data_IF_758651067244
#
_entry.id   IF_758651067244
#
_cell.length_a   1.000
_cell.length_b   1.000
_cell.length_c   1.000
_cell.angle_alpha   90.00
_cell.angle_beta   90.00
_cell.angle_gamma   90.00
#
_symmetry.space_group_name_H-M   'P 1'
#
loop_
_entity.id
_entity.type
_entity.pdbx_description
1 polymer ?
#
# COMPACT_ATOMS: atom_id res chain seq x y z
N UNK A 1 -16.85 22.63 -52.22
CA UNK A 1 -16.99 22.60 -50.82
C UNK A 1 -16.00 21.85 -49.78
N UNK A 2 -15.01 22.83 -49.21
CA UNK A 2 -13.59 22.19 -49.33
C UNK A 2 -13.42 21.30 -48.10
N UNK A 3 -12.90 20.08 -48.34
CA UNK A 3 -13.32 18.85 -47.12
C UNK A 3 -12.45 18.95 -46.34
N UNK A 4 -11.42 19.62 -46.34
CA UNK A 4 -10.26 19.95 -45.53
C UNK A 4 -10.50 20.83 -44.36
N UNK A 5 -11.60 21.68 -44.99
CA UNK A 5 -11.87 22.68 -43.51
C UNK A 5 -13.37 22.11 -42.80
N UNK A 6 -13.97 21.07 -43.56
CA UNK A 6 -14.60 20.29 -42.55
C UNK A 6 -14.42 18.98 -41.35
N UNK A 7 -13.10 18.49 -41.93
CA UNK A 7 -12.28 17.38 -41.06
C UNK A 7 -11.79 18.14 -40.34
N UNK A 8 -11.45 19.49 -39.95
CA UNK A 8 -10.93 20.51 -39.32
C UNK A 8 -11.77 20.58 -38.07
N UNK A 9 -13.02 21.18 -38.51
CA UNK A 9 -13.75 21.56 -37.97
C UNK A 9 -14.55 20.18 -36.96
N UNK A 10 -14.39 19.11 -37.10
CA UNK A 10 -15.05 17.70 -36.92
C UNK A 10 -14.24 16.94 -35.74
N UNK A 11 -12.68 17.36 -36.26
CA UNK A 11 -11.27 17.70 -34.74
C UNK A 11 -11.44 18.53 -33.59
N UNK A 12 -12.18 19.43 -33.93
CA UNK A 12 -11.99 20.36 -32.91
C UNK A 12 -13.17 20.13 -31.97
N UNK A 13 -14.15 19.57 -32.76
CA UNK A 13 -15.43 19.11 -31.78
C UNK A 13 -15.38 17.83 -30.77
N UNK A 14 -14.29 16.75 -31.25
CA UNK A 14 -14.07 15.73 -30.48
C UNK A 14 -12.93 15.64 -29.16
N UNK A 15 -12.40 16.94 -29.08
CA UNK A 15 -11.73 17.56 -28.26
C UNK A 15 -12.19 18.05 -26.96
N UNK A 16 -13.39 18.66 -26.70
CA UNK A 16 -13.98 19.41 -26.11
C UNK A 16 -14.68 18.31 -25.15
N UNK A 17 -14.80 16.77 -24.81
CA UNK A 17 -15.50 16.21 -24.31
C UNK A 17 -14.30 15.24 -23.27
N UNK A 18 -13.83 15.65 -23.25
CA UNK A 18 -12.91 15.17 -21.77
C UNK A 18 -13.37 16.33 -20.56
N UNK A 19 -14.42 15.64 -20.56
CA UNK A 19 -15.44 15.56 -18.73
C UNK A 19 -13.70 15.26 -17.67
N UNK A 20 -13.15 16.02 -17.52
CA UNK A 20 -12.37 16.36 -16.21
C UNK A 20 -12.92 15.70 -15.21
N UNK A 21 -12.34 14.53 -14.78
CA UNK A 21 -12.99 13.30 -14.00
C UNK A 21 -12.82 14.49 -12.25
N UNK A 22 -14.02 14.83 -12.07
CA UNK A 22 -14.25 15.32 -11.15
C UNK A 22 -13.69 14.93 -9.90
N UNK A 23 -12.60 14.67 -9.29
CA UNK A 23 -11.81 14.04 -8.33
C UNK A 23 -12.56 14.32 -6.93
N UNK A 24 -13.42 15.28 -6.84
CA UNK A 24 -14.56 15.59 -5.53
C UNK A 24 -15.41 16.28 -5.60
N UNK A 25 -15.98 16.71 -4.62
CA UNK A 25 -17.22 17.63 -4.18
C UNK A 25 -17.15 18.64 -3.41
N UNK A 26 -17.79 19.90 -3.03
CA UNK A 26 -18.46 20.63 -2.51
C UNK A 26 -19.43 19.58 -1.63
N UNK A 27 -19.09 19.88 -0.30
CA UNK A 27 -20.24 19.12 0.51
C UNK A 27 -20.79 20.12 1.45
N UNK A 28 -22.18 20.02 0.75
CA UNK A 28 -23.11 20.95 1.15
C UNK A 28 -23.88 20.35 2.51
N UNK A 29 -23.86 19.63 2.65
CA UNK A 29 -25.16 18.99 3.81
C UNK A 29 -24.26 19.14 5.11
N UNK A 30 -22.87 18.91 5.08
CA UNK A 30 -22.10 19.30 6.58
C UNK A 30 -21.12 20.42 6.16
N UNK A 31 -21.98 21.63 6.01
CA UNK A 31 -21.62 22.69 5.53
C UNK A 31 -22.00 23.37 6.98
N UNK A 32 -20.68 24.21 7.48
CA UNK A 32 -21.16 24.87 9.16
C UNK A 32 -21.76 26.63 8.22
N UNK A 33 -22.60 26.75 9.24
CA UNK A 33 -23.57 27.73 9.23
C UNK A 33 -23.35 28.41 10.70
N UNK A 34 -22.56 29.26 11.02
CA UNK A 34 -23.16 29.82 12.86
C UNK A 34 -23.45 31.40 12.46
N UNK A 35 -24.30 32.00 13.16
CA UNK A 35 -24.51 33.52 13.46
C UNK A 35 -24.35 33.86 14.68
N UNK A 36 -23.83 34.42 15.09
CA UNK A 36 -23.36 34.89 16.71
C UNK A 36 -23.49 36.68 17.05
N UNK A 37 -23.68 36.78 18.07
CA UNK A 37 -23.97 37.96 18.42
C UNK A 37 -22.79 38.46 19.75
N UNK A 38 -22.00 39.01 19.00
CA UNK A 38 -20.08 39.42 19.99
C UNK A 38 -20.08 41.09 20.71
N UNK A 39 -19.94 40.89 21.79
CA UNK A 39 -19.97 42.35 22.41
C UNK A 39 -18.96 43.03 21.99
N UNK A 40 -18.51 44.42 22.23
CA UNK A 40 -17.42 45.15 22.01
C UNK A 40 -16.57 44.30 22.77
N UNK A 41 -15.36 44.33 22.03
CA UNK A 41 -13.74 43.70 22.76
C UNK A 41 -13.66 42.19 23.15
N UNK A 42 -15.25 41.82 22.69
CA UNK A 42 -14.84 40.03 23.40
C UNK A 42 -14.58 39.58 22.59
N UNK A 43 -14.07 38.43 23.05
CA UNK A 43 -13.60 36.58 22.32
C UNK A 43 -14.38 36.23 22.60
N UNK A 44 -14.71 35.27 21.12
CA UNK A 44 -15.36 34.08 21.26
C UNK A 44 -14.89 32.87 20.52
N UNK A 45 -14.86 31.69 20.56
CA UNK A 45 -14.72 30.60 19.79
C UNK A 45 -15.97 29.68 18.72
N UNK A 46 -16.06 29.84 17.54
CA UNK A 46 -16.86 28.77 16.61
C UNK A 46 -16.36 27.77 16.37
N UNK A 47 -17.03 26.61 16.38
CA UNK A 47 -16.26 25.21 16.05
C UNK A 47 -17.15 24.71 14.79
N UNK A 48 -16.44 24.13 13.84
CA UNK A 48 -17.30 23.57 12.67
C UNK A 48 -17.61 22.88 13.26
N UNK A 49 -18.68 21.86 11.96
CA UNK A 49 -19.37 20.88 11.69
C UNK A 49 -18.35 19.91 11.42
N UNK A 50 -18.04 18.64 11.85
CA UNK A 50 -17.51 17.78 11.83
C UNK A 50 -16.68 17.82 10.01
N UNK A 51 -15.76 17.46 10.30
CA UNK A 51 -15.03 17.74 8.55
C UNK A 51 -14.92 16.31 7.87
N UNK A 52 -15.54 15.87 6.83
CA UNK A 52 -16.16 14.51 6.64
C UNK A 52 -14.52 13.92 6.05
N UNK A 53 -14.29 12.57 6.44
CA UNK A 53 -13.50 11.49 5.56
C UNK A 53 -13.07 12.36 4.30
N UNK A 54 -11.94 12.53 4.22
CA UNK A 54 -11.25 12.49 2.79
C UNK A 54 -11.67 14.25 2.21
N UNK A 55 -11.69 15.49 3.17
CA UNK A 55 -11.75 16.70 3.42
C UNK A 55 -9.96 17.18 2.75
N UNK A 56 -9.83 17.39 1.70
CA UNK A 56 -8.86 18.43 1.12
C UNK A 56 -8.29 19.33 1.34
N UNK A 57 -9.89 20.10 0.70
CA UNK A 57 -9.69 21.68 1.35
C UNK A 57 -11.18 22.11 1.97
N UNK A 58 -11.06 23.20 2.78
CA UNK A 58 -12.07 24.05 2.85
C UNK A 58 -12.44 25.45 2.15
N UNK A 59 -13.48 25.82 1.94
CA UNK A 59 -13.78 27.42 1.90
C UNK A 59 -14.46 27.49 2.98
N UNK A 60 -13.90 28.52 3.81
CA UNK A 60 -14.81 29.29 4.37
C UNK A 60 -14.94 31.18 4.17
N UNK A 61 -16.37 31.50 4.97
CA UNK A 61 -16.38 32.70 4.40
C UNK A 61 -17.02 33.54 5.97
N UNK A 62 -16.13 34.68 6.18
CA UNK A 62 -16.48 35.40 7.46
C UNK A 62 -17.28 36.13 6.94
N UNK A 63 -18.61 37.15 7.53
CA UNK A 63 -19.00 38.54 7.09
C UNK A 63 -19.23 39.24 8.84
N UNK A 64 -19.07 40.26 8.80
CA UNK A 64 -19.26 41.10 10.37
C UNK A 64 -20.85 42.17 9.48
N UNK A 65 -21.78 41.72 10.22
CA UNK A 65 -23.33 42.71 10.16
C UNK A 65 -23.33 43.41 11.30
N UNK A 66 -23.81 44.67 10.95
CA UNK A 66 -25.04 44.67 12.37
C UNK A 66 -26.25 43.91 12.99
N UNK A 67 -26.58 44.05 13.91
CA UNK A 67 -27.13 43.05 14.78
C UNK A 67 -28.70 42.95 13.73
N UNK A 68 -29.23 43.92 13.38
CA UNK A 68 -30.12 44.10 12.41
C UNK A 68 -30.08 43.92 11.17
N UNK A 69 -29.10 43.31 10.61
CA UNK A 69 -28.74 42.74 9.10
C UNK A 69 -28.41 41.71 8.66
N UNK A 70 -28.90 41.24 7.71
CA UNK A 70 -28.97 39.67 7.43
C UNK A 70 -28.25 39.32 6.14
N UNK A 71 -27.83 38.52 5.90
CA UNK A 71 -26.93 37.85 4.86
C UNK A 71 -28.08 37.90 3.15
N UNK A 72 -27.38 37.98 2.11
CA UNK A 72 -28.49 38.14 1.17
C UNK A 72 -27.88 37.01 0.10
N UNK A 73 -26.98 36.25 0.61
CA UNK A 73 -26.80 35.18 -0.44
C UNK A 73 -25.40 34.11 0.80
N UNK A 74 -26.19 32.75 0.87
CA UNK A 74 -24.76 31.78 1.41
C UNK A 74 -23.60 31.43 0.54
N UNK A 75 -22.59 31.07 1.13
CA UNK A 75 -21.67 30.56 0.23
C UNK A 75 -21.91 29.10 -0.37
N UNK A 76 -23.04 28.62 0.22
CA UNK A 76 -23.51 27.02 -0.56
C UNK A 76 -24.06 27.48 -1.34
N UNK A 77 -24.91 28.55 -1.63
CA UNK A 77 -25.72 28.90 -2.70
C UNK A 77 -24.75 29.59 -3.97
N UNK A 78 -23.23 29.66 -3.40
CA UNK A 78 -22.36 30.97 -4.49
C UNK A 78 -21.80 29.47 -5.19
N UNK A 79 -21.10 28.54 -4.35
CA UNK A 79 -20.73 27.40 -5.00
C UNK A 79 -21.93 26.45 -5.77
N UNK A 80 -23.32 26.60 -5.72
CA UNK A 80 -23.89 26.40 -6.53
C UNK A 80 -23.87 26.88 -7.81
N UNK A 81 -23.57 27.84 -7.89
CA UNK A 81 -23.69 29.23 -8.90
C UNK A 81 -22.09 28.61 -10.11
N UNK A 82 -21.39 27.81 -9.39
CA UNK A 82 -19.69 27.43 -9.59
C UNK A 82 -20.15 26.10 -11.03
N UNK A 83 -20.07 26.45 -12.65
CA UNK A 83 -20.48 25.29 -12.92
C UNK A 83 -19.16 24.34 -13.48
N UNK A 84 -17.73 24.66 -12.67
CA UNK A 84 -16.67 24.06 -12.57
C UNK A 84 -16.31 24.20 -11.06
N UNK A 85 -16.72 23.48 -10.06
CA UNK A 85 -16.31 23.81 -8.62
C UNK A 85 -14.86 23.75 -8.43
N UNK A 86 -13.76 23.18 -9.20
CA UNK A 86 -12.34 23.17 -9.40
C UNK A 86 -12.11 24.89 -9.34
N UNK A 87 -13.16 25.22 -10.02
CA UNK A 87 -12.78 27.06 -10.37
C UNK A 87 -12.47 28.05 -9.66
N UNK A 88 -12.58 27.01 -8.03
CA UNK A 88 -12.30 28.46 -7.33
C UNK A 88 -10.62 28.25 -6.94
N UNK A 89 -10.34 27.22 -7.53
CA UNK A 89 -8.85 27.49 -7.35
C UNK A 89 -7.84 27.91 -8.00
N UNK A 90 -8.42 28.78 -8.98
CA UNK A 90 -7.40 29.27 -9.96
C UNK A 90 -7.13 31.16 -9.81
N UNK A 91 -6.83 30.59 -8.75
CA UNK A 91 -5.63 32.00 -7.89
C UNK A 91 -7.25 33.08 -6.99
N UNK A 92 -6.40 33.94 -6.89
CA UNK A 92 -6.87 35.25 -5.92
C UNK A 92 -8.53 35.69 -6.71
N UNK A 93 -8.04 36.03 -8.00
CA UNK A 93 -9.59 36.02 -8.15
C UNK A 93 -11.08 35.32 -7.88
N UNK A 94 -10.60 33.92 -7.55
CA UNK A 94 -11.64 33.19 -7.22
C UNK A 94 -12.06 33.11 -5.79
N UNK A 95 -11.34 33.99 -4.97
CA UNK A 95 -11.91 34.45 -3.56
C UNK A 95 -13.06 35.72 -3.02
N UNK A 96 -12.73 36.38 -4.38
CA UNK A 96 -13.30 38.02 -4.35
C UNK A 96 -14.54 37.28 -4.79
N UNK A 97 -15.22 36.42 -5.25
CA UNK A 97 -16.17 35.38 -6.10
C UNK A 97 -17.03 35.12 -4.73
N UNK A 98 -16.41 34.67 -3.78
CA UNK A 98 -16.69 34.16 -2.17
C UNK A 98 -16.97 35.15 -1.22
N UNK A 99 -16.17 36.58 -0.88
CA UNK A 99 -17.03 38.05 -0.78
C UNK A 99 -18.29 38.17 -0.56
N UNK A 100 -18.86 38.24 0.53
CA UNK A 100 -20.08 38.79 0.70
C UNK A 100 -20.21 40.62 -0.09
N UNK A 101 -21.14 40.37 -1.19
CA UNK A 101 -21.13 41.72 -0.81
C UNK A 101 -21.99 42.81 -0.03
N UNK A 102 -22.13 42.27 1.03
CA UNK A 102 -22.55 43.11 2.35
C UNK A 102 -21.25 42.84 3.67
N UNK A 103 -20.92 44.08 4.02
CA UNK A 103 -20.22 44.31 4.76
C UNK A 103 -20.70 45.52 5.76
N UNK A 104 -20.94 45.24 7.21
CA UNK A 104 -21.00 46.38 8.10
C UNK A 104 -19.42 46.85 8.42
N UNK A 105 -19.13 48.50 9.11
CA UNK A 105 -18.05 48.83 9.09
C UNK A 105 -17.47 48.10 10.82
N UNK A 106 -18.20 47.17 11.02
CA UNK A 106 -17.82 46.46 11.92
C UNK A 106 -16.32 45.93 12.13
N UNK A 107 -15.12 45.71 13.27
CA UNK A 107 -14.20 44.58 12.43
C UNK A 107 -13.76 43.88 13.32
N UNK A 108 -13.18 42.63 13.31
CA UNK A 108 -12.59 41.61 13.62
C UNK A 108 -11.27 40.96 13.43
N UNK A 109 -10.14 40.84 14.59
CA UNK A 109 -9.54 39.72 14.00
C UNK A 109 -9.91 38.42 14.02
N UNK A 110 -9.31 37.24 13.52
CA UNK A 110 -9.46 35.73 13.87
C UNK A 110 -8.25 34.92 13.72
N UNK A 111 -8.29 33.73 14.21
CA UNK A 111 -7.52 32.64 14.31
C UNK A 111 -8.07 31.34 14.38
N UNK A 112 -7.46 30.63 13.58
CA UNK A 112 -7.90 28.85 13.37
C UNK A 112 -7.12 28.23 14.03
N UNK A 113 -7.67 27.24 15.01
CA UNK A 113 -7.09 26.15 15.76
C UNK A 113 -7.51 24.58 15.32
N UNK A 114 -6.50 24.05 15.53
CA UNK A 114 -7.03 22.68 15.18
C UNK A 114 -7.21 21.75 16.79
N UNK A 115 -7.34 22.66 17.34
CA UNK A 115 -7.25 22.09 18.74
C UNK A 115 -8.39 22.43 19.86
N UNK A 116 -9.12 21.96 20.70
CA UNK A 116 -10.26 22.72 21.68
C UNK A 116 -9.39 23.26 22.71
N UNK A 117 -8.30 23.19 23.00
CA UNK A 117 -7.65 22.94 23.97
C UNK A 117 -6.90 24.55 23.92
N UNK A 118 -6.42 24.59 22.73
CA UNK A 118 -6.00 25.84 22.49
C UNK A 118 -6.87 26.49 21.63
N UNK A 119 -7.98 26.49 21.03
CA UNK A 119 -9.15 27.23 21.41
C UNK A 119 -9.33 27.81 22.23
N UNK A 120 -9.64 27.61 23.50
CA UNK A 120 -10.26 27.65 25.02
C UNK A 120 -9.06 28.85 25.25
N UNK A 121 -7.61 28.46 25.10
CA UNK A 121 -6.74 29.22 25.51
C UNK A 121 -6.45 30.49 25.06
N UNK A 122 -6.99 31.02 23.90
CA UNK A 122 -7.59 32.14 23.18
C UNK A 122 -8.46 32.43 23.87
N UNK A 123 -9.73 32.46 24.06
CA UNK A 123 -10.47 33.20 24.64
C UNK A 123 -9.59 33.67 25.56
N UNK A 124 -8.88 33.38 26.14
CA UNK A 124 -8.47 33.78 27.80
C UNK A 124 -7.06 34.87 27.78
N UNK A 125 -6.33 34.22 26.59
CA UNK A 125 -4.95 35.30 26.48
C UNK A 125 -5.28 35.93 25.14
N UNK A 126 -5.97 35.67 24.53
CA UNK A 126 -5.95 36.11 23.17
C UNK A 126 -4.53 35.83 22.24
N UNK A 127 -4.11 34.96 22.73
CA UNK A 127 -2.83 34.65 21.69
C UNK A 127 -2.84 33.58 20.60
N UNK A 128 -2.06 34.13 19.52
CA UNK A 128 -2.53 32.79 18.22
C UNK A 128 -1.39 31.83 17.89
N UNK A 129 -0.13 32.41 19.14
CA UNK A 129 0.85 30.92 19.14
C UNK A 129 0.68 29.43 18.61
N UNK A 130 -0.51 29.40 19.04
CA UNK A 130 -0.83 27.71 18.94
C UNK A 130 -2.10 27.77 17.68
N UNK A 131 -2.13 28.65 17.10
CA UNK A 131 -3.52 28.87 15.74
C UNK A 131 -2.43 28.07 14.93
N UNK A 132 -3.50 27.49 13.68
CA UNK A 132 -2.78 26.79 12.01
C UNK A 132 -2.69 28.13 11.33
N UNK A 133 -3.84 29.19 11.53
CA UNK A 133 -3.60 30.66 10.85
C UNK A 133 -4.13 31.69 11.65
N UNK A 134 -3.69 32.99 11.60
CA UNK A 134 -4.01 33.85 12.11
C UNK A 134 -4.12 35.67 11.36
N UNK A 135 -5.08 35.81 11.00
CA UNK A 135 -5.69 37.08 10.94
C UNK A 135 -5.60 38.98 11.36
N UNK A 136 -4.27 39.40 11.65
CA UNK A 136 -3.75 39.91 12.62
C UNK A 136 -4.53 40.99 12.61
N UNK A 137 -4.86 41.27 11.12
CA UNK A 137 -5.35 42.87 10.80
C UNK A 137 -6.83 42.88 11.11
N UNK A 138 -7.49 43.70 11.23
CA UNK A 138 -8.75 43.67 11.74
C UNK A 138 -9.61 43.72 10.15
N UNK A 139 -10.80 43.12 9.94
CA UNK A 139 -11.45 43.09 8.55
C UNK A 139 -12.71 43.25 8.88
N UNK A 140 -13.65 43.91 7.96
CA UNK A 140 -14.82 43.51 8.11
C UNK A 140 -16.30 42.13 7.62
N UNK A 141 -15.23 41.58 6.89
CA UNK A 141 -15.15 40.27 6.14
C UNK A 141 -14.04 39.78 5.00
N UNK A 142 -14.09 38.30 5.09
CA UNK A 142 -12.68 37.38 4.68
C UNK A 142 -13.82 36.44 4.09
N UNK A 143 -12.99 35.71 3.15
CA UNK A 143 -13.12 34.35 2.52
C UNK A 143 -12.12 33.59 2.25
N UNK A 144 -11.32 32.81 2.52
CA UNK A 144 -10.32 31.74 2.43
C UNK A 144 -10.82 30.47 1.94
N UNK A 145 -9.18 30.03 0.74
CA UNK A 145 -9.71 28.30 0.27
C UNK A 145 -7.93 27.73 1.22
N UNK A 146 -8.22 27.17 1.96
CA UNK A 146 -7.16 26.20 2.78
C UNK A 146 -7.46 25.01 2.13
N UNK A 147 -6.30 24.15 1.54
CA UNK A 147 -5.97 22.98 0.92
C UNK A 147 -4.65 22.39 2.01
N UNK A 148 -4.91 21.32 2.01
CA UNK A 148 -4.29 19.78 2.59
C UNK A 148 -2.69 19.99 2.68
N UNK A 149 -2.06 20.51 1.30
CA UNK A 149 -1.19 21.17 0.82
C UNK A 149 -0.56 22.13 1.01
N UNK A 150 -1.33 23.20 1.83
CA UNK A 150 -0.41 24.47 1.51
C UNK A 150 -1.17 25.40 3.38
N UNK A 151 -2.01 24.26 3.96
CA UNK A 151 -2.60 25.26 5.50
C UNK A 151 -2.37 23.72 6.30
N UNK A 152 -1.55 23.90 7.35
CA UNK A 152 -1.66 23.12 8.74
C UNK A 152 -2.93 23.56 9.15
N UNK A 153 -3.67 23.94 9.25
CA UNK A 153 -4.84 23.73 9.70
C UNK A 153 -6.30 22.32 9.23
N UNK A 154 -5.66 21.67 7.99
CA UNK A 154 -6.00 20.36 7.46
C UNK A 154 -5.57 19.33 7.83
N UNK A 155 -5.54 18.53 8.18
CA UNK A 155 -4.50 17.07 8.45
C UNK A 155 -5.21 15.72 8.25
N UNK A 156 -5.04 14.61 8.48
CA UNK A 156 -5.60 13.27 8.55
C UNK A 156 -6.24 13.17 10.00
N UNK A 157 -5.72 13.81 10.85
CA UNK A 157 -6.44 13.52 12.33
C UNK A 157 -7.45 15.09 13.19
N UNK A 158 -7.69 16.06 11.64
CA UNK A 158 -8.17 17.17 11.95
C UNK A 158 -9.64 16.88 11.00
N UNK A 159 -10.79 16.75 12.38
CA UNK A 159 -12.07 16.27 12.08
C UNK A 159 -12.93 17.86 12.20
N UNK A 160 -12.22 18.91 12.55
CA UNK A 160 -13.11 20.29 13.00
C UNK A 160 -11.69 21.67 13.39
N UNK A 161 -12.23 22.04 12.80
CA UNK A 161 -11.26 23.43 12.84
C UNK A 161 -12.52 24.60 13.77
N UNK A 162 -11.66 25.14 14.49
CA UNK A 162 -12.18 26.04 15.63
C UNK A 162 -11.65 27.72 15.13
N UNK A 163 -12.57 28.71 15.33
CA UNK A 163 -12.73 29.60 14.71
C UNK A 163 -12.50 30.67 15.98
N UNK A 164 -11.43 31.40 16.35
CA UNK A 164 -11.34 32.33 17.47
C UNK A 164 -11.33 33.98 16.71
N UNK A 165 -12.41 34.49 17.53
CA UNK A 165 -12.77 35.95 16.90
C UNK A 165 -12.49 37.09 18.18
N UNK A 166 -12.06 38.14 17.67
CA UNK A 166 -11.76 39.40 18.93
C UNK A 166 -12.51 40.18 18.12
N UNK A 167 -13.31 41.02 18.64
CA UNK A 167 -14.36 42.48 18.03
C UNK A 167 -13.38 43.55 18.63
N UNK A 168 -13.14 44.17 17.58
CA UNK A 168 -12.06 45.38 17.40
C UNK A 168 -13.47 46.81 17.87
N UNK A 169 -14.39 46.50 17.84
CA UNK A 169 -15.57 47.48 17.84
C UNK A 169 -15.26 48.30 19.17
N UNK A 170 -15.40 49.59 19.62
CA UNK A 170 -15.13 49.94 20.72
C UNK A 170 -16.55 49.88 21.86
N UNK A 171 -17.94 49.92 21.49
CA UNK A 171 -19.33 49.96 21.94
C UNK A 171 -19.68 49.26 21.15
N UNK A 172 -20.40 48.94 19.90
CA UNK A 172 -21.66 48.23 19.47
C UNK A 172 -20.89 46.86 19.64
N UNK A 173 -21.98 46.28 19.76
CA UNK A 173 -22.35 44.79 19.49
C UNK A 173 -22.14 44.31 17.72
N UNK A 174 -21.49 43.35 17.12
CA UNK A 174 -21.47 43.04 15.73
C UNK A 174 -21.83 41.46 15.93
N UNK A 175 -22.61 41.19 14.95
CA UNK A 175 -23.51 40.10 14.61
C UNK A 175 -21.58 39.10 13.16
N UNK A 176 -21.60 38.07 13.37
CA UNK A 176 -20.38 37.49 12.95
C UNK A 176 -21.04 36.20 12.75
N UNK A 177 -21.58 36.28 10.69
CA UNK A 177 -21.70 35.15 10.36
C UNK A 177 -20.50 34.29 9.63
N UNK A 178 -20.24 33.31 10.11
CA UNK A 178 -18.88 32.23 9.62
C UNK A 178 -19.88 30.75 9.00
N UNK A 179 -19.21 30.93 7.40
CA UNK A 179 -19.89 29.51 6.62
C UNK A 179 -18.47 28.97 6.28
N UNK A 180 -18.42 27.50 6.41
CA UNK A 180 -17.52 26.99 5.62
C UNK A 180 -18.24 25.36 5.04
N UNK A 181 -17.34 25.57 4.23
CA UNK A 181 -17.73 24.30 3.19
C UNK A 181 -16.74 23.40 2.62
N UNK A 182 -16.37 21.97 2.99
CA UNK A 182 -15.64 21.35 2.79
C UNK A 182 -15.62 20.83 1.71
N UNK A 183 -14.39 20.74 1.03
CA UNK A 183 -14.05 19.44 -0.30
C UNK A 183 -13.82 18.14 0.07
N UNK A 184 -14.51 17.48 -0.88
CA UNK A 184 -14.10 16.27 0.07
C UNK A 184 -13.91 14.99 -1.52
N UNK A 185 -13.06 14.67 -1.53
CA UNK A 185 -11.97 13.69 -2.33
C UNK A 185 -12.52 12.25 -2.29
N UNK A 186 -13.13 12.28 -3.91
CA UNK A 186 -14.14 10.82 -3.74
C UNK A 186 -13.05 9.30 -3.54
N UNK A 187 -11.94 9.33 -4.03
CA UNK A 187 -11.27 8.60 -3.60
C UNK A 187 -10.81 8.17 -2.19
N UNK A 188 -10.25 9.57 -1.32
CA UNK A 188 -9.90 9.45 -0.11
C UNK A 188 -10.92 10.00 1.33
N UNK A 189 -12.19 9.92 0.62
CA UNK A 189 -13.34 9.84 1.21
C UNK A 189 -14.01 8.42 1.46
N UNK A 190 -13.08 6.96 0.91
CA UNK A 190 -13.38 5.73 1.27
C UNK A 190 -12.53 5.36 2.60
N UNK A 191 -11.41 5.98 3.16
CA UNK A 191 -10.79 6.22 4.62
C UNK A 191 -9.67 5.12 4.11
N UNK A 192 -8.99 5.21 3.36
CA UNK A 192 -7.38 4.77 2.87
C UNK A 192 -6.43 5.63 2.79
N UNK A 193 -6.26 5.67 4.09
CA UNK A 193 -4.84 6.81 4.78
C UNK A 193 -4.15 5.21 4.56
N UNK A 194 -2.55 6.73 4.58
CA UNK A 194 -1.21 5.58 4.96
C UNK A 194 -1.61 4.62 6.19
N UNK A 195 -1.55 5.04 7.17
CA UNK A 195 -1.78 4.44 8.56
C UNK A 195 -2.85 3.09 8.75
N UNK A 196 -4.03 3.36 7.95
CA UNK A 196 -5.20 1.97 7.57
C UNK A 196 -4.46 1.05 6.98
N UNK A 197 -3.23 1.49 5.95
CA UNK A 197 -2.84 0.85 4.59
C UNK A 197 -1.93 -0.09 5.21
N UNK A 198 -1.03 0.73 6.17
CA UNK A 198 0.06 -0.06 6.83
C UNK A 198 -0.21 -1.12 7.58
N UNK A 199 -1.88 -1.08 8.11
CA UNK A 199 -2.19 -1.58 9.34
C UNK A 199 -2.75 -2.99 8.53
N UNK A 200 -3.19 -3.08 7.69
CA UNK A 200 -3.68 -4.39 7.02
C UNK A 200 -2.46 -4.95 6.53
N UNK A 201 -1.66 -4.35 5.72
CA UNK A 201 -0.32 -5.02 5.63
C UNK A 201 0.39 -5.85 6.44
N UNK A 202 0.28 -5.22 7.55
CA UNK A 202 0.79 -5.58 8.81
C UNK A 202 0.30 -6.90 9.09
N UNK A 203 -0.74 -6.62 9.30
CA UNK A 203 -1.72 -7.89 9.84
C UNK A 203 -1.73 -8.99 8.31
N UNK A 204 -1.30 -9.03 7.24
CA UNK A 204 -1.06 -9.65 6.37
C UNK A 204 0.28 -10.70 6.72
N UNK A 205 1.44 -9.41 7.33
CA UNK A 205 2.00 -10.44 6.96
C UNK A 205 2.63 -10.97 8.61
N UNK A 206 1.62 -11.04 9.25
CA UNK A 206 1.43 -12.50 10.17
C UNK A 206 0.87 -13.73 10.21
N UNK A 207 0.55 -13.54 8.63
CA UNK A 207 -0.58 -14.91 8.13
C UNK A 207 0.78 -15.82 7.91
N UNK A 208 0.14 -17.16 8.30
CA UNK A 208 0.70 -18.12 7.80
C UNK A 208 1.19 -18.60 6.62
N UNK A 209 0.80 -18.04 5.33
CA UNK A 209 1.03 -17.83 4.17
C UNK A 209 2.02 -16.69 3.55
N UNK A 210 1.94 -15.55 4.64
CA UNK A 210 3.28 -14.46 4.12
C UNK A 210 4.24 -15.03 5.00
N UNK A 211 4.43 -15.58 6.20
CA UNK A 211 5.62 -15.91 6.61
C UNK A 211 6.28 -17.40 5.92
N UNK A 212 5.72 -17.88 5.08
CA UNK A 212 6.32 -19.02 4.27
C UNK A 212 7.19 -18.21 3.39
N UNK A 213 6.95 -16.92 2.83
CA UNK A 213 7.74 -15.95 1.69
C UNK A 213 8.66 -15.51 2.66
N UNK A 214 9.74 -15.29 2.15
CA UNK A 214 11.04 -14.70 2.54
C UNK A 214 10.70 -12.96 2.09
N UNK A 215 9.84 -12.46 1.10
CA UNK A 215 9.37 -11.46 0.98
C UNK A 215 7.68 -11.59 0.69
N UNK A 216 6.98 -10.97 1.54
CA UNK A 216 5.22 -11.33 1.45
C UNK A 216 5.12 -9.93 0.79
N UNK A 217 5.98 -8.71 0.59
CA UNK A 217 5.04 -7.81 -0.06
C UNK A 217 4.49 -7.58 -0.66
N UNK A 218 4.60 -7.83 -2.10
CA UNK A 218 4.08 -8.53 -3.21
C UNK A 218 2.79 -8.43 -3.07
N UNK A 219 2.91 -9.72 -1.94
CA UNK A 219 1.39 -10.76 -1.84
C UNK A 219 0.74 -9.61 -0.67
N UNK A 220 1.30 -8.88 0.29
CA UNK A 220 0.32 -8.00 1.09
C UNK A 220 -0.45 -7.15 0.26
N UNK A 221 0.69 -6.69 -0.68
CA UNK A 221 -0.16 -5.57 -1.00
C UNK A 221 -1.16 -5.77 -2.21
N UNK A 222 -0.89 -7.15 -3.07
CA UNK A 222 -1.61 -7.72 -3.53
C UNK A 222 -3.59 -7.90 -2.84
N UNK A 223 -3.50 -8.05 -1.40
CA UNK A 223 -4.25 -8.33 -0.54
C UNK A 223 -4.85 -7.03 -0.17
N UNK A 224 -3.97 -5.95 -0.03
CA UNK A 224 -4.47 -4.50 0.27
C UNK A 224 -5.07 -4.15 -0.97
N UNK A 225 -4.89 -4.30 -2.24
CA UNK A 225 -5.77 -3.79 -3.05
C UNK A 225 -7.04 -3.97 -3.03
N UNK A 226 -7.27 -5.90 -3.00
CA UNK A 226 -8.39 -6.11 -3.27
C UNK A 226 -9.18 -5.52 -2.23
N UNK A 227 -8.73 -5.56 -0.72
CA UNK A 227 -9.30 -4.75 0.36
C UNK A 227 -9.99 -3.34 -0.29
N UNK A 228 -8.89 -2.87 -0.81
CA UNK A 228 -9.32 -1.33 -1.02
C UNK A 228 -10.68 -1.30 -2.11
N UNK A 229 -10.75 -2.13 -3.21
CA UNK A 229 -11.17 -1.88 -4.21
C UNK A 229 -12.86 -2.17 -3.68
N UNK A 230 -13.05 -3.42 -2.78
CA UNK A 230 -14.14 -3.95 -2.32
C UNK A 230 -15.03 -3.12 -1.07
N UNK A 231 -13.85 -2.37 -0.21
CA UNK A 231 -14.59 -1.88 0.86
C UNK A 231 -14.19 -0.58 1.30
N UNK A 232 -15.12 0.18 2.41
CA UNK A 232 -14.74 1.53 2.79
C UNK A 232 -13.61 1.21 4.05
N UNK A 233 -13.02 1.80 4.54
CA UNK A 233 -12.12 1.45 5.70
C UNK A 233 -12.69 1.39 6.84
N UNK A 234 -13.96 2.09 6.87
CA UNK A 234 -14.90 1.56 8.29
C UNK A 234 -15.76 0.95 8.14
N UNK A 235 -15.89 0.01 6.76
CA UNK A 235 -16.81 -0.73 6.63
C UNK A 235 -16.07 -2.30 7.02
N UNK A 236 -14.61 -2.33 6.45
CA UNK A 236 -14.29 -3.42 6.38
C UNK A 236 -13.57 -3.56 8.39
N UNK A 237 -13.45 -2.41 8.79
CA UNK A 237 -12.96 -2.29 10.27
C UNK A 237 -14.58 -3.14 11.01
N UNK A 238 -15.85 -2.37 10.72
CA UNK A 238 -16.59 -3.42 11.27
C UNK A 238 -16.76 -4.84 11.06
N UNK A 239 -16.49 -5.91 10.43
CA UNK A 239 -16.42 -6.52 9.92
C UNK A 239 -16.24 -7.66 10.79
N UNK A 240 -17.26 -9.05 11.02
CA UNK A 240 -16.27 -9.53 12.89
C UNK A 240 -14.95 -10.14 12.22
N UNK A 241 -14.36 -10.55 13.58
CA UNK A 241 -12.90 -11.65 13.21
C UNK A 241 -13.33 -12.34 12.43
N UNK A 242 -14.40 -13.18 12.57
CA UNK A 242 -14.10 -14.04 11.33
C UNK A 242 -14.48 -14.02 9.91
N UNK A 243 -15.34 -13.08 9.50
CA UNK A 243 -15.32 -12.42 8.55
C UNK A 243 -14.09 -11.87 7.83
N UNK A 244 -12.93 -11.25 8.71
CA UNK A 244 -11.82 -10.39 8.29
C UNK A 244 -10.92 -11.74 7.86
N UNK A 245 -10.61 -12.64 8.86
CA UNK A 245 -9.97 -13.79 8.53
C UNK A 245 -10.50 -14.67 7.18
N UNK A 246 -12.12 -14.75 7.05
CA UNK A 246 -12.06 -15.28 5.45
C UNK A 246 -11.64 -14.14 4.40
N UNK A 247 -11.78 -13.05 4.57
CA UNK A 247 -11.19 -12.12 3.69
C UNK A 247 -9.92 -11.81 3.29
N UNK A 248 -8.77 -11.97 4.17
CA UNK A 248 -7.93 -12.42 3.79
C UNK A 248 -7.48 -13.67 3.35
N UNK A 249 -7.85 -14.90 4.12
CA UNK A 249 -8.16 -16.22 3.28
C UNK A 249 -8.01 -16.03 1.82
N UNK A 250 -9.78 -15.67 1.20
CA UNK A 250 -10.33 -16.11 0.30
C UNK A 250 -9.13 -14.33 -0.73
N UNK A 251 -8.90 -13.77 -0.51
CA UNK A 251 -8.12 -12.78 -1.28
C UNK A 251 -6.64 -13.58 -1.14
N UNK A 252 -6.08 -13.70 -0.61
CA UNK A 252 -4.80 -14.59 -0.34
C UNK A 252 -4.89 -15.56 -1.11
N UNK A 253 -5.92 -16.43 -1.32
CA UNK A 253 -5.60 -17.64 -1.64
C UNK A 253 -5.54 -17.32 -3.60
N UNK A 254 -6.77 -16.10 -3.89
CA UNK A 254 -6.61 -15.27 -4.75
C UNK A 254 -5.00 -14.58 -5.77
N UNK A 255 -4.42 -14.11 -4.60
CA UNK A 255 -3.21 -13.29 -4.37
C UNK A 255 -2.07 -14.21 -5.24
N UNK A 256 -2.19 -15.82 -4.18
CA UNK A 256 -1.42 -16.43 -4.29
C UNK A 256 -1.48 -17.40 -5.64
N UNK A 257 -1.86 -17.46 -6.54
CA UNK A 257 -2.87 -17.53 -7.69
C UNK A 257 -1.92 -16.93 -8.66
N UNK A 258 -1.60 -15.61 -8.58
CA UNK A 258 -1.13 -14.98 -9.37
C UNK A 258 0.05 -15.11 -9.84
N UNK A 259 0.67 -15.41 -11.15
CA UNK A 259 1.65 -16.20 -11.67
C UNK A 259 3.07 -15.75 -10.85
N UNK A 260 3.06 -14.03 -11.22
CA UNK A 260 4.41 -13.53 -10.62
C UNK A 260 4.76 -13.85 -9.22
N UNK A 261 3.55 -13.43 -8.55
CA UNK A 261 3.50 -13.65 -6.97
C UNK A 261 4.15 -15.28 -6.86
N UNK A 262 3.10 -15.78 -7.03
CA UNK A 262 3.82 -17.57 -7.28
C UNK A 262 5.18 -18.34 -7.24
N UNK A 263 5.45 -17.42 -8.49
CA UNK A 263 6.59 -17.57 -9.12
C UNK A 263 8.04 -17.03 -8.34
N UNK A 264 7.67 -15.51 -7.43
CA UNK A 264 8.68 -14.82 -6.74
C UNK A 264 8.61 -16.06 -5.28
N UNK A 265 7.51 -16.47 -5.00
CA UNK A 265 7.24 -17.54 -3.59
C UNK A 265 8.43 -18.67 -3.98
N UNK A 266 8.20 -19.42 -4.46
CA UNK A 266 8.68 -20.27 -4.92
C UNK A 266 10.41 -20.13 -5.33
N UNK A 267 10.56 -19.25 -5.56
CA UNK A 267 11.99 -19.13 -6.60
C UNK A 267 12.80 -18.64 -4.62
N UNK A 268 12.49 -17.82 -3.99
CA UNK A 268 12.64 -17.79 -3.04
C UNK A 268 13.01 -18.75 -2.20
N UNK A 269 12.04 -20.00 -2.17
CA UNK A 269 12.25 -21.28 -1.49
C UNK A 269 13.34 -22.21 -1.99
N UNK A 270 13.66 -22.22 -3.03
CA UNK A 270 14.36 -22.74 -3.87
C UNK A 270 15.84 -21.84 -3.15
N UNK A 271 15.85 -20.69 -3.01
CA UNK A 271 16.89 -19.97 -2.54
C UNK A 271 17.04 -20.08 -1.18
N UNK A 272 16.45 -20.42 -0.29
CA UNK A 272 16.59 -20.72 1.43
C UNK A 272 16.94 -21.80 1.25
N UNK A 273 16.37 -23.07 0.49
CA UNK A 273 16.92 -24.37 0.43
C UNK A 273 18.32 -24.42 -0.04
N UNK A 274 18.33 -23.87 -1.06
CA UNK A 274 19.81 -23.68 -1.28
C UNK A 274 21.41 -23.03 -0.39
N UNK A 275 20.69 -22.38 0.34
CA UNK A 275 21.17 -21.72 1.25
C UNK A 275 21.50 -22.77 2.06
N UNK A 276 20.24 -23.69 2.89
CA UNK A 276 20.28 -24.40 3.96
C UNK A 276 21.34 -25.62 3.65
N UNK A 277 21.48 -25.66 2.33
CA UNK A 277 22.25 -27.03 1.81
C UNK A 277 23.59 -27.06 2.10
N UNK A 278 23.46 -25.33 1.26
CA UNK A 278 25.08 -25.12 1.81
C UNK A 278 25.72 -24.86 3.13
N UNK A 279 24.87 -24.59 4.16
CA UNK A 279 24.73 -24.73 5.58
C UNK A 279 25.48 -25.99 6.15
N UNK A 280 24.70 -27.03 5.34
CA UNK A 280 24.58 -28.49 5.43
C UNK A 280 23.41 -28.69 6.41
N UNK A 281 22.00 -27.74 6.57
CA UNK A 281 21.20 -28.01 7.29
C UNK A 281 20.32 -28.71 6.73
N UNK A 282 20.39 -29.86 6.45
CA UNK A 282 19.57 -31.04 5.04
C UNK A 282 18.41 -30.84 5.54
N UNK A 283 18.12 -31.74 7.06
CA UNK A 283 16.59 -31.59 7.52
C UNK A 283 15.83 -30.21 6.80
N UNK A 284 16.11 -29.10 7.36
CA UNK A 284 15.52 -27.93 7.23
C UNK A 284 15.30 -27.55 5.89
N UNK A 285 16.71 -27.78 4.87
CA UNK A 285 16.22 -27.78 3.35
C UNK A 285 14.96 -28.68 2.89
N UNK A 286 15.30 -30.11 3.40
CA UNK A 286 13.92 -31.12 3.07
C UNK A 286 12.52 -30.32 3.20
N UNK A 287 12.33 -29.34 4.26
CA UNK A 287 11.16 -28.83 4.53
C UNK A 287 10.62 -28.15 3.73
N UNK A 288 11.92 -27.22 2.54
CA UNK A 288 11.65 -25.95 2.32
C UNK A 288 11.24 -26.66 0.70
N UNK A 289 11.80 -27.70 0.39
CA UNK A 289 11.57 -28.61 -1.02
C UNK A 289 10.16 -29.31 -0.69
N UNK A 290 10.17 -30.07 0.48
CA UNK A 290 8.38 -30.94 0.23
C UNK A 290 7.70 -29.89 0.11
N UNK A 291 7.36 -28.43 0.52
CA UNK A 291 6.80 -27.28 0.21
C UNK A 291 6.34 -27.09 -1.49
N UNK A 292 7.45 -26.80 -2.11
CA UNK A 292 7.20 -26.68 -3.57
C UNK A 292 7.19 -27.73 -3.89
N UNK A 293 7.62 -29.21 -3.70
CA UNK A 293 6.70 -30.50 -4.40
C UNK A 293 5.12 -30.67 -4.15
N UNK A 294 4.92 -30.34 -3.10
CA UNK A 294 3.58 -30.73 -2.53
C UNK A 294 2.62 -29.99 -3.00
N UNK A 295 2.83 -28.74 -3.39
CA UNK A 295 2.35 -27.90 -4.27
C UNK A 295 1.95 -27.74 -5.83
N UNK A 296 2.94 -28.93 -6.27
CA UNK A 296 2.87 -29.47 -7.68
C UNK A 296 3.87 -28.15 -8.77
N UNK A 297 4.52 -27.94 -7.92
CA UNK A 297 5.27 -26.56 -8.38
C UNK A 297 6.97 -27.09 -8.35
N UNK A 298 7.55 -27.82 -8.35
CA UNK A 298 8.66 -28.49 -8.42
C UNK A 298 9.24 -28.81 -9.80
N UNK A 299 10.27 -28.53 -9.98
CA UNK A 299 11.14 -28.84 -11.46
C UNK A 299 12.62 -30.28 -11.03
N UNK A 300 12.72 -30.73 -12.03
CA UNK A 300 13.87 -31.79 -12.12
C UNK A 300 14.91 -31.36 -10.93
N UNK A 301 15.26 -30.49 -11.22
CA UNK A 301 16.11 -29.53 -10.39
C UNK A 301 15.91 -29.63 -8.63
N UNK A 302 14.79 -29.37 -8.27
CA UNK A 302 13.97 -29.09 -7.21
C UNK A 302 14.05 -30.99 -6.52
N UNK A 303 14.27 -31.71 -7.10
CA UNK A 303 13.68 -33.32 -6.91
C UNK A 303 15.38 -33.73 -7.35
N UNK A 304 16.26 -33.30 -7.54
CA UNK A 304 17.82 -33.29 -7.70
C UNK A 304 18.08 -33.27 -5.99
N UNK A 305 17.62 -31.64 -6.07
CA UNK A 305 18.10 -31.19 -4.51
C UNK A 305 17.64 -32.15 -3.13
N UNK A 306 16.82 -32.03 -3.28
CA UNK A 306 15.82 -32.70 -2.59
C UNK A 306 16.62 -34.43 -2.03
N UNK A 307 16.74 -35.01 -3.52
CA UNK A 307 17.37 -36.26 -3.60
C UNK A 307 18.78 -36.52 -2.73
N UNK A 308 19.71 -34.96 -3.26
CA UNK A 308 20.99 -34.87 -2.41
C UNK A 308 20.68 -34.72 -0.53
N UNK A 309 19.96 -33.69 -0.39
CA UNK A 309 19.07 -33.83 1.10
C UNK A 309 19.19 -35.43 1.66
N UNK A 310 18.88 -36.24 1.10
CA UNK A 310 18.15 -37.84 1.26
C UNK A 310 19.16 -38.32 1.68
N UNK A 311 20.12 -38.28 0.39
CA UNK A 311 21.53 -38.97 0.45
C UNK A 311 21.93 -38.51 1.83
N UNK A 312 22.27 -37.37 2.14
CA UNK A 312 23.29 -36.91 3.38
C UNK A 312 22.64 -36.96 4.68
N UNK A 313 20.95 -36.97 4.67
CA UNK A 313 20.71 -37.57 5.73
C UNK A 313 20.24 -39.19 5.79
N UNK A 314 21.29 -39.63 5.09
CA UNK A 314 20.81 -41.49 4.70
C UNK A 314 19.48 -42.15 4.63
N UNK A 315 18.63 -41.30 3.88
CA UNK A 315 17.18 -41.93 3.62
C UNK A 315 17.48 -42.32 2.62
N UNK A 316 18.05 -43.23 2.08
CA UNK A 316 18.41 -43.75 0.49
C UNK A 316 17.19 -43.94 -0.26
N UNK A 317 16.10 -45.14 0.43
CA UNK A 317 14.84 -44.91 -0.46
C UNK A 317 14.04 -44.13 -0.45
N UNK A 318 13.95 -42.61 0.36
CA UNK A 318 13.54 -41.79 -0.41
C UNK A 318 14.18 -40.94 -1.34
N UNK A 319 15.34 -40.67 -0.93
CA UNK A 319 16.02 -40.10 -2.32
C UNK A 319 16.12 -40.86 -3.74
N UNK A 320 15.89 -41.96 -4.02
CA UNK A 320 15.77 -42.72 -4.87
C UNK A 320 14.33 -42.81 -5.48
N UNK A 321 13.43 -42.51 -4.40
CA UNK A 321 12.08 -42.27 -4.95
C UNK A 321 11.93 -41.18 -5.55
N UNK A 322 12.34 -39.75 -5.21
CA UNK A 322 12.24 -38.68 -5.45
C UNK A 322 12.81 -38.08 -6.41
N UNK A 323 14.55 -38.55 -6.62
CA UNK A 323 15.10 -38.77 -8.12
C UNK A 323 14.43 -39.38 -9.24
N UNK A 324 13.89 -40.32 -9.25
CA UNK A 324 12.93 -41.04 -10.34
C UNK A 324 11.90 -40.40 -10.53
N UNK A 325 10.91 -39.21 -9.94
CA UNK A 325 10.07 -38.78 -10.02
C UNK A 325 10.71 -37.01 -10.92
N UNK A 326 12.08 -36.89 -10.39
CA UNK A 326 12.35 -35.89 -11.22
C UNK A 326 13.39 -36.24 -12.71
N UNK A 327 13.46 -37.27 -13.12
CA UNK A 327 13.80 -38.05 -13.78
C UNK A 327 12.57 -38.29 -15.19
N UNK A 328 11.84 -38.58 -14.77
CA UNK A 328 10.37 -38.66 -15.04
C UNK A 328 10.01 -37.36 -15.71
N UNK A 329 9.97 -36.17 -14.80
CA UNK A 329 9.97 -34.75 -15.28
C UNK A 329 10.49 -34.05 -16.33
N UNK A 330 12.16 -34.75 -16.38
CA UNK A 330 12.78 -34.08 -16.94
C UNK A 330 14.25 -35.58 -17.09
N UNK A 331 14.23 -36.46 -18.21
CA UNK A 331 15.06 -37.39 -18.39
C UNK A 331 16.74 -36.91 -18.99
N UNK A 332 16.87 -35.49 -19.10
CA UNK A 332 18.22 -34.90 -19.89
C UNK A 332 18.87 -34.10 -18.28
N UNK A 333 18.39 -34.08 -17.24
CA UNK A 333 18.74 -33.35 -16.29
C UNK A 333 19.97 -33.77 -15.33
N UNK A 334 20.81 -33.65 -15.72
CA UNK A 334 22.65 -34.61 -15.32
C UNK A 334 22.79 -34.56 -13.61
N UNK A 335 21.61 -33.30 -12.95
CA UNK A 335 22.49 -33.46 -11.76
C UNK A 335 20.71 -34.65 -11.13
N UNK A 336 19.92 -34.69 -11.40
CA UNK A 336 19.53 -35.63 -11.48
C UNK A 336 19.60 -37.48 -11.22
N UNK A 337 20.44 -37.49 -12.84
CA UNK A 337 21.44 -38.55 -12.79
C UNK A 337 22.57 -38.68 -12.06
N UNK A 338 23.20 -37.48 -12.22
CA UNK A 338 24.48 -37.59 -10.81
C UNK A 338 24.17 -38.10 -9.66
N UNK A 339 22.76 -37.72 -9.10
CA UNK A 339 22.37 -37.89 -7.72
C UNK A 339 21.77 -39.02 -7.97
N UNK A 340 21.36 -39.99 -9.05
CA UNK A 340 20.71 -41.39 -8.90
C UNK A 340 22.14 -42.24 -8.56
N UNK A 341 23.05 -41.97 -9.09
CA UNK A 341 24.38 -42.49 -9.40
C UNK A 341 24.80 -42.81 -8.09
N UNK A 342 25.19 -41.47 -7.29
CA UNK A 342 25.53 -41.50 -5.98
C UNK A 342 24.20 -42.27 -4.64
N UNK A 343 23.19 -42.26 -4.95
CA UNK A 343 22.56 -43.21 -4.29
C UNK A 343 22.28 -44.10 -4.24
N UNK A 344 22.81 -45.45 -5.47
CA UNK A 344 22.84 -46.60 -5.78
C UNK A 344 24.24 -46.88 -4.97
N UNK A 345 25.25 -45.98 -5.15
CA UNK A 345 26.81 -46.32 -5.11
C UNK A 345 26.83 -46.49 -3.08
N UNK A 346 26.11 -45.48 -2.53
CA UNK A 346 26.27 -45.21 -1.49
C UNK A 346 24.77 -46.30 -0.69
N UNK A 347 24.13 -47.46 -1.11
CA UNK A 347 23.23 -48.09 -1.18
C UNK A 347 23.50 -49.39 -1.25
N UNK A 348 25.02 -49.25 -2.19
CA UNK A 348 25.83 -50.71 -2.15
C UNK A 348 25.00 -51.46 -3.60
N UNK A 349 24.48 -50.46 -4.16
CA UNK A 349 24.36 -50.86 -5.87
C UNK A 349 25.21 -50.53 -6.44
N UNK A 350 26.36 -50.85 -6.86
CA UNK A 350 27.85 -50.56 -7.52
C UNK A 350 27.15 -50.33 -9.05
N UNK A 351 26.67 -52.08 -9.62
CA UNK A 351 26.65 -52.01 -10.67
C UNK A 351 25.32 -51.06 -11.15
N UNK A 352 24.68 -50.40 -10.74
CA UNK A 352 23.80 -49.90 -11.45
C UNK A 352 24.08 -48.18 -11.59
N UNK A 353 25.30 -47.82 -10.48
CA UNK A 353 25.83 -46.55 -10.46
C UNK A 353 27.15 -46.21 -11.20
N UNK A 354 27.84 -47.67 -11.53
CA UNK A 354 28.57 -47.64 -12.52
C UNK A 354 28.26 -47.41 -14.11
N UNK A 355 27.23 -47.78 -14.25
CA UNK A 355 26.64 -48.17 -16.09
C UNK A 355 26.48 -46.50 -15.83
N UNK A 356 25.36 -45.33 -15.01
CA UNK A 356 25.61 -44.21 -14.93
C UNK A 356 26.21 -43.29 -14.81
N UNK A 357 27.80 -43.71 -13.90
CA UNK A 357 29.03 -42.61 -14.07
C UNK A 357 29.47 -42.86 -14.90
N UNK A 358 29.69 -43.90 -15.80
CA UNK A 358 30.37 -44.23 -17.06
C UNK A 358 29.63 -43.83 -18.60
N UNK A 359 28.53 -43.53 -18.27
CA UNK A 359 27.88 -43.66 -19.19
C UNK A 359 27.73 -41.45 -19.42
N UNK A 360 28.12 -40.98 -18.06
CA UNK A 360 27.98 -39.19 -18.66
C UNK A 360 28.90 -38.75 -18.06
N UNK A 361 30.04 -39.51 -18.06
CA UNK A 361 31.52 -39.10 -17.49
C UNK A 361 31.95 -37.85 -18.29
N UNK A 362 31.57 -37.68 -19.56
CA UNK A 362 32.36 -36.75 -20.54
C UNK A 362 31.11 -35.03 -20.50
N UNK A 363 30.39 -35.58 -19.62
CA UNK A 363 29.68 -34.36 -19.84
C UNK A 363 29.63 -33.32 -18.96
N UNK A 364 29.10 -31.82 -18.65
CA UNK A 364 28.92 -31.00 -17.78
C UNK A 364 27.53 -31.14 -17.05
N UNK A 365 27.70 -30.96 -15.66
CA UNK A 365 26.50 -31.36 -14.72
C UNK A 365 26.28 -29.76 -14.90
N UNK A 366 26.88 -28.40 -15.05
CA UNK A 366 26.47 -27.01 -15.61
C UNK A 366 27.45 -26.03 -16.53
N UNK A 367 27.00 -25.18 -17.03
CA UNK A 367 27.78 -25.05 -17.51
C UNK A 367 29.26 -24.67 -17.20
N UNK A 368 29.68 -24.73 -16.27
CA UNK A 368 31.04 -24.35 -15.53
C UNK A 368 31.65 -25.17 -14.65
N UNK A 369 30.85 -26.54 -14.57
CA UNK A 369 31.60 -27.84 -13.85
C UNK A 369 30.90 -29.13 -14.47
N UNK A 370 31.84 -29.74 -14.56
CA UNK A 370 31.98 -30.79 -15.14
C UNK A 370 31.41 -32.14 -14.08
N UNK A 371 31.29 -33.24 -14.86
CA UNK A 371 30.71 -34.62 -14.00
C UNK A 371 31.62 -34.80 -12.97
N UNK A 372 32.52 -35.46 -13.63
CA UNK A 372 34.15 -35.75 -13.19
C UNK A 372 34.03 -34.82 -12.13
N UNK A 373 34.16 -33.42 -12.09
CA UNK A 373 35.02 -32.41 -10.32
C UNK A 373 33.85 -32.47 -9.98
N UNK A 374 32.13 -32.21 -10.16
CA UNK A 374 31.22 -32.83 -9.40
C UNK A 374 30.99 -34.03 -8.60
N UNK A 375 31.58 -35.07 -9.14
CA UNK A 375 31.46 -36.27 -8.84
C UNK A 375 32.52 -36.01 -7.33
N UNK A 376 33.49 -35.77 -7.72
CA UNK A 376 34.95 -35.83 -6.77
C UNK A 376 34.35 -34.62 -5.91
N UNK A 377 33.89 -33.48 -5.87
CA UNK A 377 33.35 -32.62 -4.81
C UNK A 377 32.04 -33.28 -4.28
N UNK A 378 31.16 -34.06 -4.38
CA UNK A 378 30.12 -34.97 -3.67
C UNK A 378 30.92 -36.12 -2.80
N UNK A 379 31.78 -36.93 -3.33
CA UNK A 379 32.65 -37.88 -2.64
C UNK A 379 33.63 -37.31 -1.37
N UNK A 380 33.70 -35.98 -1.46
CA UNK A 380 34.69 -35.11 -0.46
C UNK A 380 33.79 -35.16 0.59
N UNK A 381 32.03 -34.48 0.14
CA UNK A 381 31.37 -34.26 1.18
C UNK A 381 30.78 -35.39 1.97
N UNK A 382 30.33 -36.66 1.11
CA UNK A 382 30.16 -37.67 1.58
C UNK A 382 30.56 -38.48 2.38
N UNK A 383 32.38 -38.48 2.38
CA UNK A 383 33.56 -38.91 3.20
C UNK A 383 33.06 -38.39 4.58
N UNK A 384 33.04 -36.66 4.82
CA UNK A 384 32.74 -36.00 5.78
C UNK A 384 31.70 -35.95 6.46
N UNK A 385 30.63 -36.73 5.94
CA UNK A 385 29.56 -36.72 6.72
C UNK A 385 29.30 -38.50 6.92
N UNK A 386 30.51 -39.41 6.55
CA UNK A 386 30.40 -40.42 7.09
C UNK A 386 29.45 -41.46 6.26
N UNK A 387 28.96 -41.58 4.69
CA UNK A 387 28.66 -42.06 4.30
C UNK A 387 29.78 -43.19 3.55
N UNK A 388 29.03 -44.62 3.46
CA UNK A 388 30.09 -45.75 2.46
C UNK A 388 30.85 -44.98 1.47
N UNK A 389 32.50 -45.29 1.72
CA UNK A 389 33.26 -44.38 0.56
C UNK A 389 34.00 -45.82 -0.37
N UNK A 390 33.73 -47.03 -0.07
CA UNK A 390 34.76 -48.59 0.07
C UNK A 390 34.87 -48.60 -1.65
N UNK A 391 34.13 -47.77 -2.53
CA UNK A 391 33.93 -47.89 -4.16
C UNK A 391 33.94 -46.37 -4.47
N UNK A 392 34.23 -45.52 -3.83
CA UNK A 392 34.58 -44.03 -4.49
C UNK A 392 36.15 -44.50 -5.61
N UNK A 393 36.94 -44.40 -5.36
CA UNK A 393 37.98 -45.02 -5.68
C UNK A 393 37.72 -45.64 -6.87
N UNK A 394 36.79 -46.53 -6.78
CA UNK A 394 36.87 -47.56 -8.03
C UNK A 394 35.86 -46.67 -8.81
N UNK A 395 34.97 -45.75 -8.76
CA UNK A 395 34.34 -45.11 -9.99
C UNK A 395 35.39 -44.42 -10.20
N UNK A 396 36.00 -43.29 -9.43
CA UNK A 396 36.93 -42.25 -10.28
C UNK A 396 37.99 -43.06 -10.66
N UNK A 397 38.44 -44.24 -10.80
CA UNK A 397 39.16 -44.85 -11.64
C UNK A 397 38.77 -45.17 -13.26
N UNK A 398 36.92 -45.04 -13.35
CA UNK A 398 36.64 -45.07 -14.30
C UNK A 398 36.49 -43.75 -15.21
N UNK A 399 37.15 -42.49 -14.60
CA UNK A 399 37.14 -42.10 -15.82
C UNK A 399 38.53 -41.50 -16.49
N UNK A 400 39.56 -42.38 -16.18
CA UNK A 400 40.85 -42.17 -16.52
C UNK A 400 41.24 -43.39 -17.25
#
# INVERSE_FOLDING_TARGET
MNLKKVALFFLITVSLNSFAQKDGYWDKERATTKEIIVSARDRIVLKTEDLPVGTTEIVYRITLLDENQQMANSLVSVLKSIPDPTGISQGSAGAVFLMSKISGDDTCTYALFTSNDAAKKYIDDGKTDKSCYAQVEPLSKDAKRLSLDKSSCLGQDVSTIWFGFHSKNWLLNQKIVLEVVPWVDTKLNRGWNQDNKNEIISLCKTSTMAQKMANSDDFCVCILDKIIKQYRYTEFQKLLPIEKNKVYKDFGNSCYKDADISKNVYNDLRTQASTLIKLQKYNEAIQKLNTIINDGKATAIDYSSIGYCYILTKQYAKAIKFLKEGEKLDDTELLVKLNLAHVYLVSDDYSEAKAIYKKYQTQNVTDSLSWKEKTKQDFAVFEKAGLPSKDFERVLKLYN
#
